data_IF_441587066784
#
_entry.id   IF_441587066784
#
_cell.length_a   1.000
_cell.length_b   1.000
_cell.length_c   1.000
_cell.angle_alpha   90.00
_cell.angle_beta   90.00
_cell.angle_gamma   90.00
#
_symmetry.space_group_name_H-M   'P 1'
#
loop_
_entity.id
_entity.type
_entity.pdbx_description
1 polymer ?
#
# COMPACT_ATOMS: atom_id res chain seq x y z
N UNK A 1 5.79 10.85 -11.01
CA UNK A 1 5.81 11.69 -10.47
C UNK A 1 7.06 11.52 -9.52
N UNK A 2 8.02 12.08 -9.68
CA UNK A 2 9.21 12.29 -8.61
C UNK A 2 8.53 13.46 -7.24
N UNK A 3 8.23 12.60 -6.28
CA UNK A 3 7.36 13.53 -5.56
C UNK A 3 8.44 13.90 -4.34
N UNK A 4 9.24 15.30 -4.88
CA UNK A 4 10.12 15.83 -3.47
C UNK A 4 9.55 15.88 -1.83
N UNK A 5 9.88 15.28 -1.09
CA UNK A 5 9.63 15.19 0.24
C UNK A 5 10.16 15.59 1.37
N UNK A 6 9.84 17.09 1.89
CA UNK A 6 10.24 17.70 3.54
C UNK A 6 10.03 17.03 4.56
N UNK A 7 10.38 16.69 5.33
CA UNK A 7 10.04 15.84 6.85
C UNK A 7 10.78 16.54 7.46
N UNK A 8 9.56 16.77 8.99
CA UNK A 8 10.30 17.48 10.17
C UNK A 8 10.13 16.79 11.16
N UNK A 9 10.47 17.25 12.51
CA UNK A 9 10.09 16.61 14.00
C UNK A 9 10.83 15.18 14.26
N UNK A 10 9.72 14.20 15.16
CA UNK A 10 10.31 12.56 15.02
C UNK A 10 11.13 12.49 16.48
N UNK A 11 11.75 11.49 16.44
CA UNK A 11 12.04 10.95 17.58
C UNK A 11 13.56 10.46 17.43
N UNK A 12 14.04 10.34 17.82
CA UNK A 12 15.16 9.04 18.32
C UNK A 12 14.90 8.00 18.54
N UNK A 13 16.13 6.58 18.20
CA UNK A 13 15.58 5.27 18.66
C UNK A 13 15.37 5.19 20.37
N UNK A 14 15.51 6.01 21.24
CA UNK A 14 15.81 6.17 23.03
C UNK A 14 14.21 6.68 23.10
N UNK A 15 13.47 7.37 22.05
CA UNK A 15 12.31 8.30 22.09
C UNK A 15 12.18 9.67 22.37
N UNK A 16 13.30 10.14 22.42
CA UNK A 16 13.60 11.66 22.88
C UNK A 16 13.57 12.06 21.65
N UNK A 17 12.27 13.56 21.46
CA UNK A 17 12.11 14.04 20.84
C UNK A 17 13.59 14.93 19.64
N UNK A 18 13.28 15.19 18.70
CA UNK A 18 14.37 15.97 17.39
C UNK A 18 13.72 16.71 16.69
N UNK A 19 12.93 17.78 17.45
CA UNK A 19 12.50 19.24 17.07
C UNK A 19 13.30 19.80 17.59
N UNK A 20 14.02 21.10 16.54
CA UNK A 20 14.52 22.04 16.55
C UNK A 20 13.67 23.40 16.21
N UNK A 21 14.99 24.49 16.57
CA UNK A 21 14.38 25.51 15.94
C UNK A 21 14.10 25.75 14.33
N UNK A 22 14.90 24.81 13.65
CA UNK A 22 14.70 24.62 12.14
C UNK A 22 13.76 24.42 11.75
N UNK A 23 12.62 22.73 13.07
CA UNK A 23 11.78 22.70 12.58
C UNK A 23 10.59 23.55 12.18
N UNK A 24 10.25 24.41 13.22
CA UNK A 24 9.65 25.60 13.87
C UNK A 24 9.93 26.82 12.34
N UNK A 25 11.28 26.89 11.54
CA UNK A 25 11.44 27.69 10.65
C UNK A 25 10.40 26.89 9.59
N UNK A 26 11.04 25.87 8.85
CA UNK A 26 10.63 25.18 8.11
C UNK A 26 8.46 25.31 8.02
N UNK A 27 8.33 24.97 9.17
CA UNK A 27 6.66 25.15 9.61
C UNK A 27 6.05 26.21 9.04
N UNK A 28 6.71 27.51 9.71
CA UNK A 28 6.41 28.58 9.41
C UNK A 28 6.84 29.39 7.60
N UNK A 29 7.45 28.69 7.01
CA UNK A 29 8.02 28.54 5.46
C UNK A 29 7.12 27.91 4.64
N UNK A 30 6.39 26.79 5.09
CA UNK A 30 5.10 26.06 4.36
C UNK A 30 3.70 27.14 5.21
N UNK A 31 3.99 27.75 5.91
CA UNK A 31 2.92 28.26 5.97
C UNK A 31 2.81 29.95 5.02
N UNK A 32 3.61 30.71 5.12
CA UNK A 32 3.72 31.75 4.42
C UNK A 32 3.80 31.16 2.99
N UNK A 33 4.22 30.45 2.68
CA UNK A 33 4.46 30.12 1.15
C UNK A 33 3.25 29.55 0.54
N UNK A 34 2.08 28.50 1.27
CA UNK A 34 1.47 27.66 0.67
C UNK A 34 0.87 27.40 -0.70
N UNK A 35 2.22 26.54 -0.74
CA UNK A 35 2.75 26.17 -1.97
C UNK A 35 2.34 24.32 -1.98
N UNK A 36 1.74 23.43 -3.18
CA UNK A 36 1.75 22.39 -2.54
C UNK A 36 2.81 21.46 -3.21
N UNK A 37 4.09 21.90 -3.11
CA UNK A 37 5.27 21.65 -3.27
C UNK A 37 6.32 22.08 -2.50
N UNK A 38 7.82 21.51 -2.22
CA UNK A 38 7.46 20.27 -2.15
C UNK A 38 6.31 19.19 -1.29
N UNK A 39 6.32 18.16 -1.28
CA UNK A 39 5.49 17.47 -0.21
C UNK A 39 5.94 17.71 0.95
N UNK A 40 4.96 18.07 2.30
CA UNK A 40 5.26 17.98 3.25
C UNK A 40 4.94 17.17 4.47
N UNK A 41 5.80 16.34 5.43
CA UNK A 41 5.66 15.41 6.47
C UNK A 41 5.88 15.74 7.63
N UNK A 42 5.33 15.44 8.44
CA UNK A 42 5.86 15.71 10.15
C UNK A 42 5.68 14.31 10.54
N UNK A 43 6.84 14.46 11.55
CA UNK A 43 6.75 13.24 12.24
C UNK A 43 6.19 13.29 13.29
N UNK A 44 5.50 12.21 14.00
CA UNK A 44 5.19 12.40 15.30
C UNK A 44 5.61 11.27 16.19
N UNK A 45 5.23 11.69 17.34
CA UNK A 45 5.37 10.28 18.43
C UNK A 45 5.06 10.91 19.79
N UNK A 46 5.16 9.87 20.80
CA UNK A 46 4.70 9.85 22.19
C UNK A 46 5.10 11.35 22.96
N UNK A 47 6.16 11.38 23.15
CA UNK A 47 6.85 12.56 23.70
C UNK A 47 7.35 14.44 22.83
N UNK A 48 5.73 14.17 21.56
CA UNK A 48 6.25 15.21 20.79
C UNK A 48 5.60 16.11 21.20
N UNK A 49 6.43 17.55 21.75
CA UNK A 49 5.97 18.81 22.19
C UNK A 49 4.94 19.25 21.88
N UNK A 50 4.29 20.61 22.68
CA UNK A 50 2.69 21.09 22.86
C UNK A 50 3.19 21.79 21.34
N UNK A 51 3.79 22.43 21.75
CA UNK A 51 3.78 23.55 20.85
C UNK A 51 4.60 23.21 19.65
N UNK A 52 5.11 22.15 18.91
CA UNK A 52 5.15 21.27 17.61
C UNK A 52 3.81 21.35 17.06
N UNK A 53 2.81 20.61 17.79
CA UNK A 53 1.19 20.71 17.80
C UNK A 53 0.59 21.98 17.27
N UNK A 54 1.07 22.81 17.57
CA UNK A 54 0.39 23.93 17.94
C UNK A 54 0.67 24.66 16.63
N UNK A 55 2.50 24.17 16.28
CA UNK A 55 2.94 25.14 14.69
C UNK A 55 2.45 24.42 13.81
N UNK A 56 2.18 23.20 13.68
CA UNK A 56 1.42 22.47 13.06
C UNK A 56 0.02 22.67 12.38
N UNK A 57 -0.78 23.00 13.87
CA UNK A 57 -2.44 23.69 13.68
C UNK A 57 -2.12 24.53 13.05
N UNK A 58 -1.20 25.58 13.39
CA UNK A 58 -1.31 27.44 12.66
C UNK A 58 -1.21 26.66 11.08
N UNK A 59 -0.47 25.36 10.54
CA UNK A 59 -0.08 25.67 9.29
C UNK A 59 -1.47 24.99 8.70
N UNK A 60 -2.05 23.82 9.34
CA UNK A 60 -3.15 23.50 8.58
C UNK A 60 -4.19 24.23 8.37
N UNK A 61 -4.67 25.04 8.96
CA UNK A 61 -5.83 25.86 8.94
C UNK A 61 -5.64 26.96 7.74
N UNK A 62 -4.65 27.00 6.97
CA UNK A 62 -4.37 27.40 5.63
C UNK A 62 -5.04 26.75 4.49
N UNK A 63 -6.07 27.07 3.61
CA UNK A 63 -6.88 26.72 3.06
C UNK A 63 -6.19 26.60 1.72
N UNK A 64 -6.54 25.09 1.05
CA UNK A 64 -5.93 25.31 -0.60
C UNK A 64 -4.84 24.03 -0.24
N UNK A 65 -4.51 22.98 0.64
CA UNK A 65 -3.69 22.17 0.26
C UNK A 65 -4.04 20.97 1.16
N UNK A 66 -3.89 19.57 1.27
CA UNK A 66 -3.51 18.57 2.40
C UNK A 66 -2.81 18.19 2.88
N UNK A 67 -1.73 19.05 3.21
CA UNK A 67 -0.56 18.84 3.91
C UNK A 67 -0.45 19.33 5.47
N UNK A 68 0.01 18.89 6.37
CA UNK A 68 1.32 17.97 6.07
C UNK A 68 0.70 15.97 6.60
N UNK A 69 1.35 15.57 5.54
CA UNK A 69 1.25 14.23 6.04
C UNK A 69 1.83 13.38 7.45
N UNK A 70 1.06 12.88 8.41
CA UNK A 70 1.45 12.75 9.29
C UNK A 70 1.86 11.52 9.75
N UNK A 71 3.18 11.20 10.22
CA UNK A 71 3.97 9.67 10.23
C UNK A 71 3.84 9.56 11.44
N UNK A 72 3.74 8.22 12.12
CA UNK A 72 3.77 7.76 13.37
C UNK A 72 5.26 6.91 13.80
N UNK A 73 6.09 7.49 14.42
CA UNK A 73 7.32 6.78 14.76
C UNK A 73 7.47 5.70 14.95
N UNK A 74 6.55 5.42 16.20
CA UNK A 74 6.27 4.01 16.45
C UNK A 74 5.94 3.36 15.73
N UNK A 75 5.16 3.64 15.04
CA UNK A 75 4.54 2.22 14.24
C UNK A 75 5.70 2.35 12.74
N UNK A 76 6.11 3.23 12.69
CA UNK A 76 7.51 3.27 11.04
C UNK A 76 8.00 2.61 11.66
N UNK A 77 9.18 3.37 13.35
CA UNK A 77 10.01 2.31 13.59
C UNK A 77 9.66 0.79 13.64
N UNK A 78 8.43 0.52 14.34
CA UNK A 78 8.00 -0.78 14.25
C UNK A 78 8.17 -1.73 13.07
N UNK A 79 7.78 -1.43 11.91
CA UNK A 79 7.69 -1.42 10.30
C UNK A 79 9.52 -1.91 10.04
N UNK A 80 10.49 -0.62 10.19
CA UNK A 80 11.26 -0.90 9.67
C UNK A 80 12.23 -2.26 10.40
N UNK A 81 12.04 -2.01 11.79
CA UNK A 81 12.85 -3.43 12.60
C UNK A 81 12.32 -4.32 11.95
N UNK A 82 10.96 -4.76 11.68
CA UNK A 82 10.36 -6.00 10.82
C UNK A 82 11.05 -6.39 9.63
N UNK A 83 11.10 -4.86 8.91
CA UNK A 83 11.91 -5.06 7.38
C UNK A 83 13.22 -5.29 8.30
N UNK A 84 13.75 -5.06 8.65
CA UNK A 84 14.92 -6.09 8.98
C UNK A 84 16.46 -4.69 8.86
N UNK A 85 15.50 -3.74 9.02
CA UNK A 85 16.78 -2.12 9.18
C UNK A 85 17.46 -1.93 10.09
N UNK A 86 18.98 -1.67 10.76
CA UNK A 86 19.57 -1.45 11.58
C UNK A 86 18.73 -0.38 12.67
N UNK A 87 19.09 -0.84 14.52
CA UNK A 87 18.18 0.42 15.21
C UNK A 87 19.35 1.41 14.70
N UNK A 88 20.69 1.99 14.71
CA UNK A 88 21.03 3.16 14.33
C UNK A 88 20.43 3.63 12.98
N UNK A 89 19.75 3.51 12.17
CA UNK A 89 19.58 3.89 10.47
C UNK A 89 17.93 4.10 11.14
N UNK A 90 17.25 3.85 12.03
CA UNK A 90 15.32 3.89 12.06
C UNK A 90 15.09 5.37 12.09
N UNK A 91 15.88 6.17 12.66
CA UNK A 91 15.69 7.11 13.16
C UNK A 91 16.17 8.58 11.78
N UNK A 92 16.58 7.58 10.45
CA UNK A 92 17.39 8.27 9.17
C UNK A 92 16.11 8.10 8.37
N UNK A 93 14.85 7.52 8.88
CA UNK A 93 14.33 7.29 8.08
C UNK A 93 13.23 8.64 6.95
N UNK A 94 12.97 8.30 6.01
CA UNK A 94 12.67 9.27 4.90
C UNK A 94 11.10 8.83 3.94
N UNK A 95 10.35 9.57 3.71
CA UNK A 95 9.12 9.32 2.49
C UNK A 95 10.12 9.21 0.81
N UNK A 96 9.96 8.11 0.60
CA UNK A 96 9.87 8.59 -0.98
C UNK A 96 8.54 7.80 -1.94
N UNK A 97 8.19 9.41 -2.38
CA UNK A 97 7.45 9.10 -3.14
C UNK A 97 5.84 9.61 -1.86
N UNK A 98 4.97 8.86 -2.08
CA UNK A 98 3.53 8.65 -1.23
C UNK A 98 3.64 8.92 0.62
N UNK A 99 3.92 7.54 0.78
CA UNK A 99 4.13 7.15 1.82
C UNK A 99 4.84 6.15 2.49
N UNK A 100 5.84 5.56 1.30
CA UNK A 100 6.86 4.56 1.84
C UNK A 100 8.07 4.75 2.54
N UNK A 101 8.15 4.64 3.24
CA UNK A 101 9.50 4.68 4.76
C UNK A 101 10.80 3.73 3.87
N UNK A 102 11.61 5.14 3.76
CA UNK A 102 13.18 4.45 3.86
C UNK A 102 14.36 4.70 4.08
N UNK A 103 15.40 4.56 4.43
CA UNK A 103 16.27 4.69 4.88
C UNK A 103 17.40 5.61 3.75
N UNK A 104 17.07 6.95 4.20
CA UNK A 104 17.67 8.10 3.82
C UNK A 104 19.33 7.85 3.24
N UNK A 105 19.51 8.19 1.76
CA UNK A 105 21.27 7.82 1.18
C UNK A 105 21.64 6.09 1.62
N UNK A 106 20.84 5.60 2.06
CA UNK A 106 20.87 4.24 2.58
C UNK A 106 20.55 3.00 1.86
N UNK A 107 19.20 2.97 1.44
CA UNK A 107 18.25 1.98 0.85
C UNK A 107 17.80 2.15 -0.81
N UNK A 108 17.44 1.29 -1.74
CA UNK A 108 17.39 1.44 -2.89
C UNK A 108 15.98 0.80 -2.84
N UNK A 109 14.88 1.18 -2.40
CA UNK A 109 13.53 0.44 -2.67
C UNK A 109 12.41 -0.26 -3.57
N UNK A 110 13.06 0.42 -4.48
CA UNK A 110 12.24 0.13 -5.62
C UNK A 110 10.46 0.41 -5.48
N UNK A 111 10.17 1.44 -4.68
CA UNK A 111 8.62 1.50 -4.48
C UNK A 111 8.00 0.89 -5.20
N UNK A 112 7.53 1.05 -6.46
CA UNK A 112 6.41 0.99 -7.54
C UNK A 112 6.68 -0.34 -8.41
N UNK A 113 7.77 -1.22 -7.91
CA UNK A 113 8.01 -2.25 -9.25
C UNK A 113 6.99 -3.31 -9.13
N UNK A 114 5.79 -3.63 -8.77
CA UNK A 114 4.68 -4.31 -8.71
C UNK A 114 3.33 -3.57 -8.23
N UNK A 115 2.12 -3.70 -9.14
CA UNK A 115 0.82 -3.37 -8.46
C UNK A 115 -0.09 -4.31 -8.31
N UNK A 116 -0.47 -4.73 -7.49
CA UNK A 116 -1.83 -5.51 -7.37
C UNK A 116 -3.08 -4.94 -6.83
N UNK A 117 -4.05 -5.57 -7.39
CA UNK A 117 -5.92 -4.70 -7.08
C UNK A 117 -6.00 -6.32 -6.16
N UNK A 118 -6.64 -6.15 -4.92
CA UNK A 118 -7.27 -6.90 -4.38
C UNK A 118 -8.57 -7.40 -4.86
N UNK A 119 -9.43 -6.55 -5.25
CA UNK A 119 -10.83 -6.30 -5.71
C UNK A 119 -10.91 -6.93 -6.76
N UNK A 120 -9.84 -7.02 -8.20
CA UNK A 120 -9.76 -7.54 -9.05
C UNK A 120 -9.72 -9.23 -9.01
N UNK A 121 -8.88 -9.43 -8.09
CA UNK A 121 -8.53 -10.48 -7.73
C UNK A 121 -9.97 -11.07 -7.26
N UNK A 122 -10.51 -10.55 -5.99
CA UNK A 122 -12.06 -11.02 -5.91
C UNK A 122 -13.13 -11.57 -7.20
N UNK A 123 -13.08 -10.32 -8.20
CA UNK A 123 -13.82 -10.84 -9.15
C UNK A 123 -13.53 -11.45 -10.36
N UNK A 124 -12.60 -11.53 -10.47
CA UNK A 124 -11.95 -13.30 -11.14
C UNK A 124 -12.76 -14.03 -10.84
N UNK A 125 -11.89 -14.38 -8.71
CA UNK A 125 -12.32 -15.34 -8.44
C UNK A 125 -13.83 -15.42 -8.34
N UNK A 126 -14.31 -14.82 -8.83
CA UNK A 126 -16.03 -15.38 -8.35
C UNK A 126 -16.48 -15.30 -9.79
N UNK A 127 -15.61 -15.25 -10.79
CA UNK A 127 -16.13 -15.41 -12.46
C UNK A 127 -15.20 -16.15 -13.33
N UNK A 128 -15.21 -17.18 -12.50
CA UNK A 128 -13.99 -18.40 -13.18
C UNK A 128 -12.68 -18.16 -13.64
N UNK A 129 -11.73 -17.39 -13.64
CA UNK A 129 -10.90 -16.96 -14.25
C UNK A 129 -10.81 -15.52 -14.97
N UNK A 130 -12.34 -15.22 -15.37
CA UNK A 130 -12.70 -14.08 -16.87
C UNK A 130 -13.03 -12.57 -16.51
N UNK A 131 -12.14 -11.79 -16.55
CA UNK A 131 -12.57 -10.32 -16.03
C UNK A 131 -14.12 -9.93 -16.56
N UNK A 132 -14.97 -9.26 -15.61
CA UNK A 132 -16.49 -8.74 -16.19
C UNK A 132 -16.43 -7.32 -17.24
N UNK A 133 -15.40 -6.95 -16.74
CA UNK A 133 -14.81 -5.48 -17.48
C UNK A 133 -14.12 -5.38 -19.09
N UNK A 134 -13.36 -6.47 -19.29
CA UNK A 134 -13.06 -6.89 -20.93
C UNK A 134 -13.40 -8.31 -21.20
N UNK A 135 -14.11 -9.20 -20.57
CA UNK A 135 -14.34 -10.95 -20.80
C UNK A 135 -13.28 -11.43 -21.57
N UNK A 136 -11.70 -10.77 -20.80
CA UNK A 136 -10.67 -11.88 -21.14
C UNK A 136 -10.55 -12.85 -20.12
N UNK A 137 -9.86 -13.66 -20.59
CA UNK A 137 -9.51 -15.03 -19.67
C UNK A 137 -8.15 -14.53 -18.60
N UNK A 138 -8.38 -13.67 -17.59
CA UNK A 138 -7.49 -12.86 -16.70
C UNK A 138 -6.60 -14.06 -15.47
N UNK A 139 -7.57 -15.32 -15.14
CA UNK A 139 -6.50 -15.78 -14.48
C UNK A 139 -7.49 -17.51 -14.92
N UNK A 140 -6.66 -18.54 -14.18
CA UNK A 140 -7.18 -19.86 -14.45
C UNK A 140 -8.56 -19.99 -14.03
N UNK A 141 -8.92 -20.96 -15.05
CA UNK A 141 -10.55 -21.42 -13.96
C UNK A 141 -10.14 -22.39 -13.14
N UNK A 142 -11.30 -22.55 -12.47
CA UNK A 142 -11.70 -23.41 -10.80
C UNK A 142 -10.96 -24.75 -11.09
N UNK A 143 -11.21 -25.35 -12.34
CA UNK A 143 -10.75 -26.83 -12.92
C UNK A 143 -9.13 -26.69 -12.99
N UNK A 144 -8.29 -25.65 -13.22
CA UNK A 144 -7.37 -25.58 -13.82
C UNK A 144 -6.70 -25.22 -11.80
N UNK A 145 -7.18 -24.73 -10.76
CA UNK A 145 -7.01 -24.24 -10.02
C UNK A 145 -6.96 -25.37 -8.69
N UNK A 146 -7.49 -26.53 -9.32
CA UNK A 146 -8.36 -28.29 -8.69
C UNK A 146 -9.14 -27.84 -7.55
N UNK A 147 -10.45 -26.71 -7.99
CA UNK A 147 -11.57 -26.75 -7.32
C UNK A 147 -12.70 -27.23 -7.81
N UNK A 148 -13.42 -27.55 -6.71
CA UNK A 148 -14.61 -28.06 -7.38
C UNK A 148 -15.89 -27.77 -8.25
N UNK A 149 -16.92 -28.18 -8.73
CA UNK A 149 -18.20 -27.57 -9.60
C UNK A 149 -18.69 -26.08 -9.12
N UNK A 150 -18.71 -26.11 -7.64
CA UNK A 150 -19.43 -25.23 -7.00
C UNK A 150 -19.03 -24.69 -5.66
N UNK A 151 -17.71 -23.66 -6.11
CA UNK A 151 -16.86 -22.97 -4.49
C UNK A 151 -17.36 -22.59 -3.73
N UNK A 152 -18.84 -22.07 -3.58
CA UNK A 152 -19.15 -21.05 -3.22
C UNK A 152 -20.50 -21.40 -2.22
N UNK A 153 -20.76 -22.41 -2.09
CA UNK A 153 -21.49 -22.87 -0.81
C UNK A 153 -22.06 -22.10 0.53
N UNK A 154 -20.72 -21.25 0.61
CA UNK A 154 -20.14 -20.98 2.40
C UNK A 154 -19.20 -19.70 1.73
N UNK A 155 -19.55 -18.56 3.28
CA UNK A 155 -18.15 -17.54 2.92
C UNK A 155 -16.95 -18.41 3.18
N UNK A 156 -17.01 -19.40 3.97
CA UNK A 156 -15.26 -19.99 4.21
C UNK A 156 -15.13 -20.69 2.47
N UNK A 157 -15.75 -21.54 2.16
CA UNK A 157 -15.05 -21.94 0.91
C UNK A 157 -14.72 -20.89 -0.32
N UNK A 158 -16.07 -19.82 -0.73
CA UNK A 158 -15.46 -18.77 -1.28
C UNK A 158 -14.10 -17.88 -0.49
N UNK A 159 -14.16 -17.96 0.71
CA UNK A 159 -12.75 -17.08 1.25
C UNK A 159 -11.10 -18.17 0.77
N UNK A 160 -11.85 -19.53 0.78
CA UNK A 160 -10.67 -20.47 0.12
C UNK A 160 -10.23 -19.78 -1.49
N UNK A 161 -11.28 -20.07 -1.81
CA UNK A 161 -11.34 -19.75 -3.70
C UNK A 161 -10.20 -18.24 -3.74
N UNK A 162 -10.85 -17.18 -3.17
CA UNK A 162 -10.09 -16.16 -3.15
C UNK A 162 -8.70 -15.96 -2.80
N UNK A 163 -8.14 -16.93 -1.79
CA UNK A 163 -7.10 -16.96 -1.69
C UNK A 163 -6.30 -17.90 -2.77
N UNK A 164 -6.49 -18.68 -3.13
CA UNK A 164 -6.28 -19.76 -4.25
C UNK A 164 -6.22 -18.72 -5.12
N UNK A 165 -6.65 -18.15 -5.54
CA UNK A 165 -6.39 -16.55 -7.32
C UNK A 165 -5.28 -15.54 -6.61
N UNK A 166 -5.48 -15.67 -4.93
CA UNK A 166 -3.96 -14.39 -4.64
C UNK A 166 -2.90 -14.98 -4.49
N UNK A 167 -2.64 -16.45 -3.95
CA UNK A 167 -1.71 -17.36 -4.19
C UNK A 167 -1.15 -17.03 -5.78
N UNK A 168 -1.75 -17.62 -6.97
CA UNK A 168 -1.67 -17.21 -7.61
C UNK A 168 -1.02 -16.01 -8.63
N UNK A 169 -1.86 -15.23 -8.31
CA UNK A 169 -1.47 -13.68 -8.83
C UNK A 169 -0.04 -13.20 -7.91
N UNK A 170 -0.44 -13.08 -6.70
CA UNK A 170 0.84 -12.98 -6.20
C UNK A 170 2.21 -13.47 -6.20
N UNK A 171 2.61 -15.02 -6.79
CA UNK A 171 3.62 -15.43 -7.77
C UNK A 171 3.78 -15.30 -8.99
N UNK A 172 2.64 -14.81 -9.68
CA UNK A 172 3.11 -13.92 -10.77
C UNK A 172 3.85 -12.20 -10.60
N UNK A 173 2.89 -11.43 -9.78
CA UNK A 173 3.33 -10.23 -9.34
C UNK A 173 5.23 -10.33 -8.77
N UNK A 174 5.18 -11.29 -7.99
CA UNK A 174 6.33 -11.20 -7.56
C UNK A 174 7.73 -11.73 -9.04
N UNK A 175 7.25 -12.53 -10.05
CA UNK A 175 8.42 -12.99 -11.21
C UNK A 175 8.62 -11.61 -11.95
N UNK A 176 7.06 -10.90 -11.86
CA UNK A 176 7.45 -9.35 -12.78
C UNK A 176 8.09 -8.25 -12.35
N UNK A 177 7.76 -8.53 -10.88
CA UNK A 177 8.80 -7.39 -9.97
C UNK A 177 9.95 -7.52 -10.01
N UNK A 178 11.07 -9.11 -10.02
CA UNK A 178 11.85 -9.33 -10.27
C UNK A 178 12.67 -9.07 -11.53
N UNK A 179 11.73 -9.35 -12.70
CA UNK A 179 12.01 -9.39 -13.94
C UNK A 179 12.49 -7.71 -14.14
N UNK A 180 11.72 -6.52 -13.64
CA UNK A 180 11.46 -5.51 -14.04
C UNK A 180 13.20 -4.83 -12.47
N UNK A 181 13.24 -5.43 -11.78
CA UNK A 181 14.69 -5.72 -11.35
C UNK A 181 15.84 -5.48 -11.79
N UNK A 182 15.67 -6.83 -12.47
CA UNK A 182 16.76 -6.92 -13.85
C UNK A 182 17.08 -6.06 -14.69
N UNK A 183 16.00 -5.83 -15.43
CA UNK A 183 16.07 -4.89 -16.40
C UNK A 183 16.53 -3.56 -16.03
N UNK A 184 16.28 -2.93 -14.85
CA UNK A 184 16.52 -1.48 -14.43
C UNK A 184 18.12 -1.73 -14.17
N UNK A 185 18.56 -3.17 -14.25
CA UNK A 185 19.92 -3.39 -13.38
C UNK A 185 20.73 -3.30 -15.24
N UNK A 186 20.22 -3.22 -15.73
CA UNK A 186 20.95 -2.70 -17.49
C UNK A 186 21.19 -0.96 -17.49
N UNK A 187 20.52 -0.04 -16.81
CA UNK A 187 20.28 1.52 -17.11
C UNK A 187 21.37 1.83 -15.88
N UNK A 188 22.46 1.61 -15.48
CA UNK A 188 23.31 2.36 -14.19
C UNK A 188 23.01 3.72 -13.87
N UNK A 189 23.03 4.19 -12.68
CA UNK A 189 22.57 5.60 -11.98
C UNK A 189 23.81 6.40 -11.68
N UNK A 190 25.30 6.42 -12.16
CA UNK A 190 26.16 6.26 -11.11
C UNK A 190 25.98 7.49 -10.30
N UNK A 191 25.47 8.40 -10.92
CA UNK A 191 25.31 10.06 -9.74
C UNK A 191 24.29 9.52 -8.72
N UNK A 192 23.13 9.08 -8.61
CA UNK A 192 22.14 8.51 -8.20
C UNK A 192 22.58 7.60 -7.24
N UNK A 193 24.09 6.47 -7.25
CA UNK A 193 24.35 5.27 -7.18
C UNK A 193 25.47 6.12 -5.98
N UNK A 194 25.72 7.56 -6.18
CA UNK A 194 26.82 8.14 -5.52
C UNK A 194 26.40 8.25 -3.82
N UNK A 195 25.37 9.10 -3.77
CA UNK A 195 24.91 9.66 -2.74
C UNK A 195 23.66 8.25 -2.19
N UNK A 196 23.94 7.24 -2.76
CA UNK A 196 22.64 6.16 -2.10
C UNK A 196 23.71 5.06 -1.41
N UNK A 197 25.19 5.31 -1.36
CA UNK A 197 25.98 3.89 -0.74
C UNK A 197 26.85 3.43 -2.08
N UNK A 198 26.88 3.85 -3.16
CA UNK A 198 27.28 3.34 -4.41
C UNK A 198 28.55 3.93 -4.14
N UNK A 199 29.12 5.61 -3.65
CA UNK A 199 30.27 5.56 -3.33
C UNK A 199 31.40 5.09 -2.98
N UNK A 200 30.33 4.15 -1.35
CA UNK A 200 31.17 3.21 -0.51
C UNK A 200 31.59 1.91 -1.37
N UNK A 201 30.99 1.48 -1.66
CA UNK A 201 30.70 0.20 -2.46
C UNK A 201 31.42 0.27 -3.31
N UNK A 202 31.45 1.09 -4.31
CA UNK A 202 31.86 0.78 -5.94
C UNK A 202 30.87 0.53 -6.80
N UNK A 203 29.64 0.32 -6.50
CA UNK A 203 28.26 -0.72 -7.07
C UNK A 203 27.32 0.30 -7.33
N UNK A 204 26.74 0.47 -8.37
CA UNK A 204 25.71 1.22 -8.69
C UNK A 204 24.53 0.03 -7.84
N UNK A 205 23.44 1.29 -7.44
CA UNK A 205 22.33 0.92 -6.85
C UNK A 205 21.30 0.33 -7.55
N UNK A 206 21.79 0.09 -8.55
CA UNK A 206 20.89 -0.85 -9.56
C UNK A 206 20.91 -2.39 -9.55
N UNK A 207 22.30 -2.65 -9.59
CA UNK A 207 22.98 -3.76 -10.09
C UNK A 207 22.13 -4.67 -9.03
N UNK A 208 22.33 -5.71 -9.71
CA UNK A 208 21.80 -6.97 -9.18
C UNK A 208 22.53 -8.24 -9.07
N UNK A 209 23.65 -8.24 -10.47
CA UNK A 209 24.69 -8.74 -10.21
C UNK A 209 25.79 -9.19 -9.76
N UNK A 210 26.46 -7.92 -9.65
CA UNK A 210 27.56 -7.80 -9.15
C UNK A 210 27.51 -7.39 -7.62
N UNK A 211 26.81 -7.89 -6.62
CA UNK A 211 26.61 -7.59 -5.42
C UNK A 211 25.64 -6.23 -4.75
N UNK A 212 25.49 -5.92 -3.91
CA UNK A 212 24.59 -4.69 -3.36
C UNK A 212 25.49 -3.32 -3.58
N UNK A 213 24.89 -2.48 -3.92
CA UNK A 213 25.60 -1.01 -4.39
C UNK A 213 25.08 -0.14 -3.15
N UNK A 214 23.71 -0.55 -2.30
CA UNK A 214 23.25 0.03 -1.27
C UNK A 214 23.23 -0.74 -0.24
N UNK A 215 23.17 -0.57 1.42
CA UNK A 215 23.07 -0.98 2.49
C UNK A 215 21.91 -1.71 2.86
N UNK A 216 20.92 -1.31 2.17
CA UNK A 216 19.44 -2.04 2.24
C UNK A 216 19.12 -2.02 0.80
N UNK A 217 18.13 -3.44 0.82
CA UNK A 217 17.62 -3.59 -0.76
C UNK A 217 16.27 -4.11 -0.97
N UNK A 218 14.84 -3.61 -1.52
CA UNK A 218 13.63 -3.78 -1.20
C UNK A 218 12.72 -3.93 -3.03
N UNK A 219 12.01 -4.61 -3.23
CA UNK A 219 11.25 -4.58 -4.20
C UNK A 219 9.90 -4.29 -3.84
N UNK A 220 9.29 -3.03 -3.95
CA UNK A 220 8.36 -3.07 -3.72
C UNK A 220 7.02 -2.74 -4.58
N UNK A 221 5.78 -3.18 -3.83
CA UNK A 221 5.12 -3.76 -4.41
C UNK A 221 3.27 -2.79 -3.65
N UNK A 222 2.66 -2.32 -4.44
CA UNK A 222 1.70 -1.34 -4.30
C UNK A 222 0.26 -2.38 -4.54
N UNK A 223 -0.26 -2.16 -3.39
CA UNK A 223 -1.64 -3.23 -2.81
C UNK A 223 -2.49 -2.18 -3.12
N UNK A 224 -3.89 -2.53 -3.94
CA UNK A 224 -5.10 -1.32 -4.06
C UNK A 224 -5.75 -2.56 -3.80
N UNK A 225 -7.40 -2.02 -3.39
CA UNK A 225 -8.32 -2.34 -3.23
C UNK A 225 -9.01 -3.15 -1.74
N UNK A 226 -8.22 -2.20 -0.84
CA UNK A 226 -8.21 -3.19 0.13
C UNK A 226 -9.61 -2.81 1.36
N UNK A 227 -10.10 -1.88 0.72
CA UNK A 227 -11.81 -1.32 1.53
C UNK A 227 -12.35 -1.84 0.84
N UNK A 228 -12.44 -1.99 -0.83
CA UNK A 228 -13.44 -1.98 -1.41
C UNK A 228 -13.70 -3.84 -1.20
N UNK A 229 -12.42 -5.15 -1.34
CA UNK A 229 -12.49 -6.22 -1.32
C UNK A 229 -12.85 -6.77 0.10
N UNK A 230 -12.45 -5.72 1.13
CA UNK A 230 -13.29 -6.07 2.73
C UNK A 230 -14.16 -5.73 2.73
N UNK A 231 -15.07 -4.98 2.33
CA UNK A 231 -16.29 -4.56 2.30
C UNK A 231 -17.24 -5.81 1.52
N UNK A 232 -16.78 -6.23 0.10
CA UNK A 232 -17.36 -7.12 -0.68
C UNK A 232 -17.24 -8.45 0.40
N UNK A 233 -16.07 -8.79 0.70
CA UNK A 233 -16.04 -10.00 1.62
C UNK A 233 -16.97 -10.18 2.50
N UNK A 234 -17.43 -8.75 3.18
CA UNK A 234 -18.42 -8.61 4.24
C UNK A 234 -19.87 -8.64 4.01
N UNK A 235 -19.97 -8.69 2.47
CA UNK A 235 -21.30 -8.65 1.84
C UNK A 235 -21.50 -10.42 1.71
N UNK A 236 -20.32 -10.74 0.76
CA UNK A 236 -20.77 -12.27 0.86
C UNK A 236 -21.07 -12.99 2.39
N UNK A 237 -20.17 -12.65 3.20
CA UNK A 237 -20.31 -13.12 4.92
C UNK A 237 -22.01 -13.06 5.05
N UNK A 238 -21.96 -11.94 5.41
CA UNK A 238 -23.90 -11.52 5.63
C UNK A 238 -24.69 -12.31 4.92
N UNK A 239 -24.66 -12.68 3.56
CA UNK A 239 -25.25 -12.96 2.33
C UNK A 239 -25.57 -14.89 2.66
N UNK A 240 -24.08 -15.44 2.99
CA UNK A 240 -23.70 -16.59 2.70
C UNK A 240 -23.16 -17.76 3.88
N UNK A 241 -23.16 -16.64 5.44
CA UNK A 241 -22.73 -17.44 6.46
C UNK A 241 -24.18 -18.02 6.66
N UNK A 242 -23.75 -19.31 7.73
CA UNK A 242 -25.21 -20.53 8.58
C UNK A 242 -26.27 -19.62 8.98
N UNK A 243 -26.19 -18.08 9.41
CA UNK A 243 -27.03 -17.71 10.20
C UNK A 243 -27.80 -16.75 9.02
N UNK A 244 -27.55 -16.51 8.00
CA UNK A 244 -27.93 -15.90 7.19
C UNK A 244 -29.44 -15.94 6.54
N UNK A 245 -30.15 -15.02 6.94
CA UNK A 245 -32.08 -14.81 6.90
C UNK A 245 -32.14 -14.19 5.52
N UNK A 246 -31.15 -14.33 4.72
CA UNK A 246 -31.50 -13.55 3.38
C UNK A 246 -31.47 -14.54 1.93
N UNK A 247 -32.79 -14.18 0.99
CA UNK A 247 -33.14 -15.91 0.54
C UNK A 247 -32.28 -15.93 -0.79
N UNK A 248 -31.26 -14.67 -0.80
CA UNK A 248 -30.36 -14.85 -2.67
C UNK A 248 -29.47 -15.84 -2.83
N UNK A 249 -29.26 -16.83 -3.53
CA UNK A 249 -28.31 -17.40 -4.03
C UNK A 249 -27.23 -17.00 -4.06
N UNK A 250 -25.95 -17.42 -4.25
CA UNK A 250 -24.52 -17.17 -4.67
C UNK A 250 -24.79 -17.22 -6.16
N UNK A 251 -25.61 -17.54 -7.43
CA UNK A 251 -25.79 -17.31 -8.40
C UNK A 251 -26.69 -16.14 -8.72
N UNK A 252 -27.62 -15.95 -8.10
CA UNK A 252 -28.12 -14.19 -7.88
C UNK A 252 -27.06 -12.85 -7.59
N UNK A 253 -26.41 -13.45 -7.08
CA UNK A 253 -25.22 -12.55 -6.66
C UNK A 253 -24.49 -12.21 -7.98
N UNK A 254 -23.77 -13.21 -8.35
CA UNK A 254 -22.81 -13.24 -9.36
C UNK A 254 -23.83 -12.67 -10.85
N UNK A 255 -25.24 -13.30 -11.15
CA UNK A 255 -26.04 -12.82 -12.43
C UNK A 255 -26.16 -11.22 -11.80
N UNK A 256 -26.33 -10.36 -10.42
CA UNK A 256 -26.57 -9.54 -10.33
C UNK A 256 -25.51 -8.54 -10.32
N UNK A 257 -24.22 -8.83 -10.13
CA UNK A 257 -23.23 -8.44 -10.57
C UNK A 257 -22.38 -8.36 -12.26
N UNK A 258 -22.81 -9.56 -12.90
CA UNK A 258 -23.18 -9.29 -14.20
C UNK A 258 -23.89 -8.34 -15.04
N UNK A 259 -24.99 -8.01 -14.28
CA UNK A 259 -25.60 -7.06 -14.44
C UNK A 259 -25.77 -5.51 -13.97
N UNK A 260 -24.85 -5.64 -13.35
CA UNK A 260 -24.62 -3.84 -12.60
C UNK A 260 -25.58 -3.68 -11.83
N UNK A 261 -26.98 -5.00 -11.55
CA UNK A 261 -27.87 -4.87 -10.33
C UNK A 261 -28.92 -4.48 -11.31
N UNK A 262 -28.95 -4.40 -12.01
CA UNK A 262 -30.17 -4.32 -13.15
C UNK A 262 -31.05 -5.94 -12.82
N UNK A 263 -32.78 -5.18 -12.14
CA UNK A 263 -33.18 -6.35 -11.79
C UNK A 263 -33.48 -6.95 -10.82
N UNK A 264 -32.32 -6.45 -10.06
CA UNK A 264 -31.82 -7.22 -8.89
C UNK A 264 -31.41 -5.91 -7.81
N UNK A 265 -32.45 -4.63 -7.97
CA UNK A 265 -32.50 -3.61 -6.59
C UNK A 265 -32.60 -4.06 -5.47
N UNK A 266 -33.68 -5.06 -5.47
CA UNK A 266 -33.81 -5.48 -4.20
C UNK A 266 -32.62 -6.22 -2.94
N UNK A 267 -31.89 -6.84 -3.87
CA UNK A 267 -30.57 -6.91 -3.11
C UNK A 267 -29.48 -6.30 -3.50
N UNK A 268 -29.22 -5.03 -3.68
CA UNK A 268 -28.58 -3.99 -4.07
C UNK A 268 -29.04 -3.21 -2.71
N UNK A 269 -30.50 -3.23 -2.17
CA UNK A 269 -30.81 -1.92 -0.98
C UNK A 269 -30.38 -2.89 0.00
N UNK A 270 -30.46 -4.39 0.22
CA UNK A 270 -29.96 -5.08 1.07
C UNK A 270 -28.57 -4.76 1.57
N UNK A 271 -27.90 -5.40 0.42
CA UNK A 271 -26.33 -4.92 0.45
C UNK A 271 -25.89 -3.62 0.94
N UNK A 272 -26.43 -2.48 0.70
CA UNK A 272 -25.87 -1.08 1.09
C UNK A 272 -25.75 -1.09 2.55
N UNK A 273 -27.16 -1.90 3.51
CA UNK A 273 -27.20 -1.57 4.57
C UNK A 273 -26.37 -2.66 5.68
N UNK A 274 -25.45 -3.05 4.93
CA UNK A 274 -24.35 -4.06 6.22
C UNK A 274 -22.84 -3.03 6.27
N UNK A 275 -22.48 -3.48 7.02
CA UNK A 275 -21.22 -2.58 7.69
C UNK A 275 -20.43 -2.63 6.51
N UNK A 276 -19.90 -1.85 6.65
CA UNK A 276 -18.36 -0.82 5.70
C UNK A 276 -17.18 -1.05 6.60
N UNK A 277 -16.01 -1.18 6.24
CA UNK A 277 -14.28 -1.16 6.90
C UNK A 277 -14.23 0.48 7.24
N UNK A 278 -14.29 0.55 8.43
CA UNK A 278 -14.08 2.02 9.16
C UNK A 278 -15.07 2.55 9.47
N UNK A 279 -16.14 1.96 9.58
CA UNK A 279 -17.70 2.23 10.50
C UNK A 279 -17.98 1.28 11.04
#
# INVERSE_FOLDING_TARGET
AISQNIMVGGSDVKGNDLSSDMTYIILEAYHQSNRPQPNFSVKIHPHTPFEFYRAISKFMFNFGHSSPSFLNDVAVFSALKKKGIAEEDLKEYSIAGCQEPLIKGKENGNTTNSWLNLAKVLEISLNNGYSLITGEKLGPSYEELGLEENPFSSFAETKKVYYRYLDYFIKKMIQAANNCTEALSLLPVPFASFFMGGGETGIDMRDCNSGLGTKYNASGCLIHGLGITADSLTVIKYLFDSDSKVKFSFNDLTTALKRNFEGFEELRNIIQKFPNLGI
#
